data_IF_436025797728
#
_entry.id   IF_436025797728
#
_cell.length_a   1.000
_cell.length_b   1.000
_cell.length_c   1.000
_cell.angle_alpha   90.00
_cell.angle_beta   90.00
_cell.angle_gamma   90.00
#
_symmetry.space_group_name_H-M   'P 1'
#
loop_
_entity.id
_entity.type
_entity.pdbx_description
1 polymer ?
#
# COMPACT_ATOMS: atom_id res chain seq x y z
N UNK A 1 40.17 9.94 -25.76
CA UNK A 1 40.67 9.74 -24.82
C UNK A 1 41.32 8.33 -24.47
N UNK A 2 42.28 8.30 -23.21
CA UNK A 2 42.68 6.79 -23.32
C UNK A 2 42.06 5.76 -22.31
N UNK A 3 42.06 4.57 -22.76
CA UNK A 3 41.76 3.39 -22.33
C UNK A 3 41.87 3.11 -20.87
N UNK A 4 41.38 2.82 -20.19
CA UNK A 4 41.48 2.54 -18.27
C UNK A 4 42.26 1.39 -18.16
N UNK A 5 41.89 0.33 -18.67
CA UNK A 5 42.87 -0.58 -18.72
C UNK A 5 44.33 -0.94 -19.30
N UNK A 6 44.28 -0.50 -20.58
CA UNK A 6 45.64 -0.84 -21.20
C UNK A 6 45.91 0.55 -21.44
N UNK A 7 45.81 1.72 -21.43
CA UNK A 7 46.53 2.80 -21.47
C UNK A 7 46.38 3.51 -23.16
N UNK A 8 45.76 2.59 -23.86
CA UNK A 8 45.51 3.23 -25.53
C UNK A 8 45.31 4.32 -25.98
N UNK A 9 45.40 5.24 -26.68
CA UNK A 9 44.33 5.90 -27.67
C UNK A 9 43.05 6.00 -28.24
N UNK A 10 41.91 6.08 -27.63
CA UNK A 10 40.89 5.32 -28.14
C UNK A 10 39.72 6.82 -28.79
N UNK A 11 39.45 6.64 -29.48
CA UNK A 11 38.43 7.65 -30.09
C UNK A 11 37.30 8.22 -28.89
N UNK A 12 36.77 8.94 -29.11
CA UNK A 12 35.45 9.33 -27.99
C UNK A 12 34.04 8.46 -28.33
N UNK A 13 34.02 7.87 -29.14
CA UNK A 13 32.69 7.13 -29.68
C UNK A 13 32.91 5.75 -29.84
N UNK A 14 34.62 5.16 -29.09
CA UNK A 14 34.87 4.17 -29.69
C UNK A 14 33.85 3.17 -27.96
N UNK A 15 32.98 3.10 -28.44
CA UNK A 15 32.68 1.87 -27.28
C UNK A 15 33.16 0.82 -26.65
N UNK A 16 34.46 -0.11 -27.35
CA UNK A 16 35.12 -0.91 -27.07
C UNK A 16 36.42 -0.26 -27.54
N UNK A 17 37.92 -1.11 -26.66
CA UNK A 17 38.71 -0.71 -26.73
C UNK A 17 39.44 -1.60 -27.96
N UNK A 18 39.98 -1.13 -29.04
CA UNK A 18 40.43 -2.04 -30.31
C UNK A 18 41.69 -3.07 -29.91
N UNK A 19 42.23 -2.15 -28.55
CA UNK A 19 43.76 -2.85 -28.24
C UNK A 19 43.60 -4.11 -27.30
N UNK A 20 42.40 -3.79 -26.45
CA UNK A 20 42.94 -4.95 -25.64
C UNK A 20 41.09 -5.48 -25.48
N UNK A 21 40.06 -4.62 -26.05
CA UNK A 21 38.79 -5.75 -25.95
C UNK A 21 38.21 -5.53 -24.89
N UNK A 22 38.47 -4.13 -23.81
CA UNK A 22 37.20 -3.51 -22.99
C UNK A 22 36.64 -2.68 -22.85
N UNK A 23 35.18 -2.13 -22.64
CA UNK A 23 34.38 -1.26 -22.63
C UNK A 23 35.32 -0.44 -22.40
N UNK A 24 35.16 0.82 -23.00
CA UNK A 24 35.59 2.38 -22.64
C UNK A 24 34.24 3.13 -21.70
N UNK A 25 32.62 3.01 -21.98
CA UNK A 25 32.18 3.49 -20.88
C UNK A 25 31.80 1.94 -20.34
N UNK A 26 32.18 2.62 -18.58
CA UNK A 26 31.57 1.79 -17.61
C UNK A 26 29.97 1.85 -17.54
N UNK A 27 29.63 0.23 -17.96
CA UNK A 27 27.90 0.08 -17.79
C UNK A 27 27.87 0.43 -15.82
N UNK A 28 27.26 1.30 -15.95
CA UNK A 28 26.56 0.99 -14.91
C UNK A 28 25.69 0.09 -14.65
N UNK A 29 26.06 -1.53 -14.22
CA UNK A 29 24.76 -2.42 -14.03
C UNK A 29 24.13 -2.20 -12.83
N UNK A 30 23.10 -1.28 -12.96
CA UNK A 30 22.16 -1.16 -11.97
C UNK A 30 21.51 -2.34 -11.11
N UNK A 31 22.04 -2.80 -9.58
CA UNK A 31 21.61 -3.95 -9.29
C UNK A 31 19.97 -4.11 -9.52
N UNK A 32 19.55 -5.33 -9.85
CA UNK A 32 18.35 -5.28 -9.95
C UNK A 32 17.35 -5.60 -8.56
N UNK A 33 16.86 -4.81 -7.77
CA UNK A 33 16.43 -5.14 -6.38
C UNK A 33 15.15 -5.68 -6.75
N UNK A 34 15.41 -6.49 -5.50
CA UNK A 34 14.15 -7.64 -5.53
C UNK A 34 13.11 -7.35 -5.09
N UNK A 35 11.91 -7.75 -5.86
CA UNK A 35 10.63 -7.63 -5.40
C UNK A 35 9.86 -8.32 -4.13
N UNK A 36 10.39 -9.11 -3.61
CA UNK A 36 9.52 -9.67 -2.67
C UNK A 36 8.74 -9.26 -1.45
N UNK A 37 9.08 -7.83 -1.12
CA UNK A 37 7.88 -7.19 -0.72
C UNK A 37 6.45 -7.00 -1.24
N UNK A 38 6.50 -6.25 -2.57
CA UNK A 38 5.76 -6.25 -3.47
C UNK A 38 4.62 -7.24 -3.58
N UNK A 39 5.37 -8.42 -3.71
CA UNK A 39 5.17 -9.92 -3.96
C UNK A 39 3.99 -10.06 -2.93
N UNK A 40 4.91 -10.08 -1.80
CA UNK A 40 3.60 -10.44 -0.56
C UNK A 40 3.09 -9.42 -0.45
N UNK A 41 2.97 -7.96 -1.10
CA UNK A 41 1.51 -7.53 -0.63
C UNK A 41 0.55 -8.02 -1.45
N UNK A 42 0.98 -7.67 -3.01
CA UNK A 42 0.02 -8.22 -3.83
C UNK A 42 -0.52 -9.56 -3.65
N UNK A 43 0.30 -10.47 -3.47
CA UNK A 43 -0.23 -11.49 -3.72
C UNK A 43 -0.72 -12.41 -1.99
N UNK A 44 -0.76 -11.89 -0.97
CA UNK A 44 -1.10 -12.27 -0.16
C UNK A 44 -2.09 -10.88 1.01
N UNK A 45 -1.41 -10.38 1.52
CA UNK A 45 -1.56 -9.42 2.47
C UNK A 45 -2.64 -8.19 2.19
N UNK A 46 -2.60 -7.82 0.71
CA UNK A 46 -4.09 -7.31 0.47
C UNK A 46 -5.23 -8.24 0.27
N UNK A 47 -5.14 -9.53 -0.27
CA UNK A 47 -6.23 -10.36 -0.42
C UNK A 47 -7.16 -10.70 1.32
N UNK A 48 -6.03 -10.98 2.04
CA UNK A 48 -6.30 -11.62 3.33
C UNK A 48 -7.00 -10.27 4.30
N UNK A 49 -6.47 -8.87 3.80
CA UNK A 49 -7.10 -7.36 3.95
C UNK A 49 -8.85 -7.89 3.72
N UNK A 50 -8.93 -7.64 2.01
CA UNK A 50 -10.50 -8.14 1.27
C UNK A 50 -11.04 -9.02 2.31
N UNK A 51 -10.94 -10.43 2.58
CA UNK A 51 -11.28 -11.24 3.10
C UNK A 51 -11.96 -10.90 4.57
N UNK A 52 -10.98 -9.94 5.75
CA UNK A 52 -11.50 -10.10 6.68
C UNK A 52 -11.88 -8.75 7.02
N UNK A 53 -11.89 -7.38 5.54
CA UNK A 53 -12.93 -6.82 5.64
C UNK A 53 -13.98 -7.76 5.55
N UNK A 54 -14.11 -8.55 4.55
CA UNK A 54 -15.97 -8.87 4.04
C UNK A 54 -16.70 -9.78 5.54
N UNK A 55 -15.43 -10.29 5.99
CA UNK A 55 -16.03 -11.06 7.39
C UNK A 55 -16.68 -9.48 8.75
N UNK A 56 -15.69 -8.85 8.35
CA UNK A 56 -16.24 -7.58 9.75
C UNK A 56 -17.36 -6.59 9.32
N UNK A 57 -17.60 -6.84 7.63
CA UNK A 57 -19.05 -5.97 7.22
C UNK A 57 -20.16 -7.14 7.70
N UNK A 58 -20.12 -8.56 7.29
CA UNK A 58 -21.02 -9.49 7.60
C UNK A 58 -21.28 -9.30 9.55
N UNK A 59 -19.94 -9.07 9.85
CA UNK A 59 -20.64 -8.99 11.45
C UNK A 59 -21.11 -7.40 11.90
N UNK A 60 -21.11 -6.49 10.77
CA UNK A 60 -21.51 -5.22 11.41
C UNK A 60 -23.38 -5.46 10.80
N UNK A 61 -23.39 -6.16 9.59
CA UNK A 61 -25.20 -6.42 9.51
C UNK A 61 -25.60 -7.01 9.98
N UNK A 62 -24.74 -7.80 10.67
CA UNK A 62 -25.73 -9.32 11.65
C UNK A 62 -26.34 -8.05 13.39
N UNK A 63 -25.06 -7.25 13.39
CA UNK A 63 -25.51 -6.27 14.38
C UNK A 63 -26.68 -5.32 13.98
N UNK A 64 -26.92 -4.89 13.08
CA UNK A 64 -27.42 -3.49 12.46
C UNK A 64 -29.20 -4.46 12.69
N UNK A 65 -28.99 -5.86 11.90
CA UNK A 65 -30.50 -6.25 11.78
C UNK A 65 -31.06 -6.84 13.63
N UNK A 66 -30.03 -7.20 14.61
CA UNK A 66 -30.44 -7.33 15.75
C UNK A 66 -30.48 -6.23 16.52
N UNK A 67 -30.63 -4.90 16.19
CA UNK A 67 -29.84 -3.66 17.20
C UNK A 67 -31.92 -2.95 16.20
N UNK A 68 -32.07 -3.18 15.62
CA UNK A 68 -33.72 -2.46 15.42
C UNK A 68 -34.50 -3.53 15.75
N UNK A 69 -34.13 -5.15 16.03
CA UNK A 69 -35.63 -5.48 16.89
C UNK A 69 -35.26 -5.08 18.45
N UNK A 70 -34.13 -4.99 19.00
CA UNK A 70 -34.02 -4.81 20.28
C UNK A 70 -34.21 -3.76 21.41
N UNK A 71 -33.65 -2.80 20.57
CA UNK A 71 -33.66 -1.26 21.23
C UNK A 71 -34.25 0.15 20.83
N UNK A 72 -35.05 -0.50 19.45
CA UNK A 72 -35.79 0.62 18.74
C UNK A 72 -35.07 1.64 17.61
N UNK A 73 -34.23 1.05 17.34
CA UNK A 73 -33.70 2.02 16.12
C UNK A 73 -32.90 3.28 16.55
N UNK A 74 -31.78 3.17 17.64
CA UNK A 74 -31.05 4.52 17.47
C UNK A 74 -30.49 5.08 16.27
N UNK A 75 -30.81 6.15 15.90
CA UNK A 75 -31.10 6.34 14.41
C UNK A 75 -29.35 6.81 14.69
N UNK A 76 -28.52 7.25 15.44
CA UNK A 76 -27.48 7.19 15.49
C UNK A 76 -26.04 6.36 15.51
N UNK A 77 -26.64 5.23 16.14
CA UNK A 77 -26.19 3.42 15.59
C UNK A 77 -26.55 3.47 14.96
N UNK A 78 -27.16 3.47 13.89
CA UNK A 78 -27.64 2.47 12.58
C UNK A 78 -26.72 3.22 11.23
N UNK A 79 -26.54 4.85 11.67
CA UNK A 79 -25.94 6.07 10.80
C UNK A 79 -24.13 5.63 11.02
N UNK A 80 -24.02 4.83 12.36
CA UNK A 80 -22.84 4.62 12.48
C UNK A 80 -22.16 3.46 11.79
N UNK A 81 -23.05 2.51 11.91
CA UNK A 81 -22.70 1.41 11.13
C UNK A 81 -22.70 1.25 9.56
N UNK A 82 -23.58 2.04 9.28
CA UNK A 82 -23.53 2.46 7.73
C UNK A 82 -22.53 3.10 7.26
N UNK A 83 -21.73 3.79 7.80
CA UNK A 83 -20.69 4.53 7.43
C UNK A 83 -19.50 3.45 7.64
N UNK A 84 -19.30 2.81 8.65
CA UNK A 84 -18.69 1.76 9.26
C UNK A 84 -18.42 0.87 7.46
N UNK A 85 -19.58 0.45 7.53
CA UNK A 85 -19.94 -0.32 6.32
C UNK A 85 -19.03 -0.03 4.68
N UNK A 86 -20.05 1.37 4.33
CA UNK A 86 -19.12 1.81 3.35
C UNK A 86 -17.74 1.92 2.95
N UNK A 87 -17.10 2.78 4.69
CA UNK A 87 -15.25 2.55 4.91
C UNK A 87 -15.18 1.44 4.38
N UNK A 88 -15.41 0.56 5.20
CA UNK A 88 -15.13 -0.72 5.01
C UNK A 88 -14.90 -1.55 3.06
N UNK A 89 -16.23 -1.16 2.59
CA UNK A 89 -16.60 -1.57 1.32
C UNK A 89 -14.83 -0.95 0.49
N UNK A 90 -15.47 0.46 0.60
CA UNK A 90 -13.99 1.34 -0.16
C UNK A 90 -12.73 0.27 0.28
N UNK A 91 -12.38 0.26 1.11
CA UNK A 91 -10.93 -0.41 1.88
C UNK A 91 -11.44 -1.56 0.84
N UNK A 92 -11.58 -1.95 0.84
CA UNK A 92 -11.89 -3.58 0.12
C UNK A 92 -11.57 -3.53 -1.40
N UNK A 93 -12.05 -2.65 -2.17
CA UNK A 93 -11.83 -1.93 -3.46
C UNK A 93 -10.41 -1.16 -3.61
N UNK A 94 -9.65 -0.27 -2.48
CA UNK A 94 -8.47 0.10 -2.58
C UNK A 94 -7.39 -1.21 -2.66
N UNK A 95 -7.61 -2.22 -1.69
CA UNK A 95 -6.68 -3.25 -1.38
C UNK A 95 -7.08 -4.12 -2.68
N UNK A 96 -8.01 -4.59 -3.25
CA UNK A 96 -7.86 -5.44 -4.45
C UNK A 96 -7.30 -4.61 -6.06
N UNK A 97 -7.64 -3.50 -5.83
CA UNK A 97 -7.10 -2.35 -6.74
C UNK A 97 -5.39 -2.16 -6.98
N UNK A 98 -5.16 -2.01 -5.53
CA UNK A 98 -3.68 -1.75 -4.82
C UNK A 98 -2.71 -3.44 -5.41
N UNK A 99 -3.82 -4.03 -4.83
CA UNK A 99 -3.31 -6.00 -5.26
C UNK A 99 -2.78 -6.30 -6.64
N UNK A 100 -4.19 -5.72 -7.74
CA UNK A 100 -3.75 -6.02 -9.10
C UNK A 100 -2.66 -4.85 -9.96
N UNK A 101 -2.46 -3.68 -9.06
CA UNK A 101 -1.75 -2.96 -9.62
C UNK A 101 -0.57 -3.80 -9.52
N UNK A 102 0.09 -4.02 -8.42
CA UNK A 102 1.58 -4.55 -7.95
C UNK A 102 1.74 -5.98 -8.81
N UNK A 103 0.37 -6.35 -9.08
CA UNK A 103 0.60 -7.98 -10.12
C UNK A 103 1.21 -7.69 -11.44
N UNK A 104 0.30 -6.84 -11.70
CA UNK A 104 0.53 -6.33 -13.24
C UNK A 104 1.56 -4.99 -13.61
N UNK A 105 2.37 -4.94 -12.20
CA UNK A 105 3.54 -3.82 -12.38
C UNK A 105 3.76 -2.42 -13.04
N UNK A 106 2.30 -2.20 -12.69
CA UNK A 106 1.80 -0.53 -12.91
C UNK A 106 2.56 0.17 -12.46
N UNK A 107 2.82 1.13 -12.91
CA UNK A 107 3.42 2.89 -12.27
C UNK A 107 2.62 3.19 -11.30
N UNK A 108 1.86 2.86 -11.36
CA UNK A 108 0.70 3.66 -10.37
C UNK A 108 0.87 2.86 -9.03
N UNK A 109 1.34 1.64 -8.91
CA UNK A 109 1.23 0.69 -7.50
C UNK A 109 2.11 1.06 -6.35
N UNK A 110 3.06 1.86 -6.19
CA UNK A 110 3.45 2.71 -5.20
C UNK A 110 2.76 3.44 -4.51
N UNK A 111 1.89 4.56 -5.60
CA UNK A 111 1.46 5.10 -5.18
C UNK A 111 -0.54 4.64 -4.15
N UNK A 112 -1.20 3.80 -5.03
CA UNK A 112 -2.08 2.94 -4.22
C UNK A 112 -2.17 2.39 -3.47
N UNK A 113 -0.62 1.69 -3.08
CA UNK A 113 0.29 1.33 -2.04
C UNK A 113 -0.47 2.64 -1.11
N UNK A 114 0.18 3.51 -1.34
CA UNK A 114 0.42 4.74 -0.29
C UNK A 114 -1.18 4.99 0.24
N UNK A 115 -1.91 4.98 -0.94
CA UNK A 115 -3.50 5.49 -0.54
C UNK A 115 -4.31 4.73 0.10
N UNK A 116 -3.91 2.88 0.47
CA UNK A 116 -4.75 2.06 1.23
C UNK A 116 -4.14 2.41 2.36
N UNK A 117 -2.75 2.56 3.23
CA UNK A 117 -2.39 2.96 4.08
C UNK A 117 -2.81 4.20 5.00
N UNK A 118 -3.25 5.37 3.87
CA UNK A 118 -3.44 6.70 3.61
C UNK A 118 -5.03 6.46 4.48
N UNK A 119 -5.88 5.64 3.59
CA UNK A 119 -6.95 5.90 3.81
C UNK A 119 -7.44 4.69 5.28
N UNK A 120 -6.94 3.78 5.51
CA UNK A 120 -6.54 2.71 6.94
C UNK A 120 -6.84 4.05 8.06
N UNK A 121 -5.78 4.83 7.87
CA UNK A 121 -5.39 5.78 8.67
C UNK A 121 -6.73 6.75 9.03
N UNK A 122 -7.36 7.31 7.96
CA UNK A 122 -8.13 8.31 7.84
C UNK A 122 -9.82 7.69 8.37
N UNK A 123 -10.04 6.51 7.87
CA UNK A 123 -10.76 5.61 7.94
C UNK A 123 -10.81 5.35 9.99
N UNK A 124 -9.88 4.96 10.30
CA UNK A 124 -9.91 5.04 11.94
C UNK A 124 -10.20 6.03 12.30
N UNK A 125 -9.29 7.39 12.10
CA UNK A 125 -9.93 8.39 12.56
C UNK A 125 -11.48 8.78 12.51
N UNK A 126 -12.60 9.03 11.48
CA UNK A 126 -13.51 8.70 11.13
C UNK A 126 -14.34 8.33 12.64
N UNK A 127 -13.81 6.76 12.29
CA UNK A 127 -14.77 5.86 13.29
C UNK A 127 -14.74 5.99 14.57
N UNK A 128 -13.49 6.71 14.72
CA UNK A 128 -12.90 6.77 16.19
C UNK A 128 -14.11 8.13 16.71
N UNK A 129 -13.73 9.39 15.72
CA UNK A 129 -14.63 10.23 16.14
C UNK A 129 -15.90 10.12 16.14
N UNK A 130 -16.18 9.60 15.33
CA UNK A 130 -17.86 8.90 15.25
C UNK A 130 -18.33 8.06 16.39
N UNK A 131 -17.82 7.03 16.72
CA UNK A 131 -17.46 6.26 17.15
C UNK A 131 -17.74 6.66 19.36
N UNK A 132 -16.69 8.00 18.92
CA UNK A 132 -16.97 8.59 20.53
C UNK A 132 -18.08 9.37 21.03
N UNK A 133 -18.63 9.55 19.65
CA UNK A 133 -20.08 10.40 19.95
C UNK A 133 -21.10 9.55 19.67
N UNK A 134 -21.29 8.45 19.33
CA UNK A 134 -22.48 7.31 19.47
C UNK A 134 -22.18 6.46 20.81
N UNK A 135 -21.05 6.02 20.53
CA UNK A 135 -21.18 4.81 21.86
C UNK A 135 -20.26 5.43 23.56
N UNK A 136 -19.94 6.94 23.56
CA UNK A 136 -19.35 7.40 24.45
C UNK A 136 -18.14 7.08 24.71
N UNK A 137 -16.98 8.06 25.56
CA UNK A 137 -15.87 8.24 25.87
C UNK A 137 -15.54 6.75 26.22
N UNK A 138 -14.45 5.93 25.60
CA UNK A 138 -14.47 4.95 25.67
C UNK A 138 -13.89 3.89 24.28
N UNK A 139 -14.04 4.33 23.58
CA UNK A 139 -14.06 3.57 22.21
C UNK A 139 -13.09 3.22 21.87
N UNK A 140 -11.82 4.45 22.08
CA UNK A 140 -10.76 4.09 21.99
C UNK A 140 -10.10 2.66 22.12
N UNK A 141 -9.30 2.35 21.58
CA UNK A 141 -8.63 0.75 21.88
C UNK A 141 -7.12 1.05 21.73
N UNK A 142 -6.23 0.85 22.97
CA UNK A 142 -4.59 1.16 22.62
C UNK A 142 -4.22 -0.36 21.15
N UNK A 143 -5.08 -0.60 20.65
CA UNK A 143 -4.48 -1.23 19.23
C UNK A 143 -4.97 -0.10 18.20
N UNK A 144 -6.06 0.85 18.16
CA UNK A 144 -5.83 1.75 17.10
C UNK A 144 -5.07 2.65 17.08
N UNK A 145 -4.40 3.11 18.25
CA UNK A 145 -3.62 4.29 18.52
C UNK A 145 -2.07 3.50 17.73
N UNK A 146 -1.51 1.88 18.09
CA UNK A 146 -0.61 1.34 17.21
C UNK A 146 -1.25 0.98 15.31
N UNK A 147 -2.14 0.67 15.12
CA UNK A 147 -2.46 0.69 13.66
C UNK A 147 -1.73 1.75 13.31
N UNK A 148 -2.63 3.04 13.99
CA UNK A 148 -2.26 4.46 12.97
C UNK A 148 -0.83 4.49 12.64
N UNK A 149 0.24 4.66 13.90
CA UNK A 149 1.47 4.61 13.94
C UNK A 149 2.15 3.45 12.66
N UNK A 150 1.10 2.22 13.00
CA UNK A 150 2.40 1.43 11.63
C UNK A 150 1.36 1.84 10.15
N UNK A 151 0.01 2.46 9.84
CA UNK A 151 -0.39 3.48 8.82
C UNK A 151 0.76 4.30 7.99
N UNK A 152 0.93 5.34 9.09
CA UNK A 152 1.88 6.07 8.63
C UNK A 152 3.05 5.16 8.51
N UNK A 153 3.99 4.89 9.09
CA UNK A 153 4.96 3.90 8.76
C UNK A 153 5.29 3.19 7.78
N UNK A 154 3.92 2.50 6.87
CA UNK A 154 4.20 1.67 5.86
C UNK A 154 4.03 3.09 4.59
N UNK A 155 3.54 3.99 4.90
CA UNK A 155 3.23 4.89 4.01
C UNK A 155 4.30 5.37 3.38
N UNK A 156 5.58 6.04 4.78
CA UNK A 156 7.09 6.08 4.15
C UNK A 156 7.86 5.07 3.73
N UNK A 157 7.06 3.55 4.10
CA UNK A 157 8.30 2.83 3.57
C UNK A 157 7.96 2.17 1.94
N UNK A 158 6.62 2.09 2.24
CA UNK A 158 6.41 1.36 0.43
C UNK A 158 6.77 2.82 -0.30
N UNK A 159 6.47 4.41 0.04
CA UNK A 159 7.22 5.31 -0.68
C UNK A 159 8.46 4.98 -1.01
N UNK A 160 9.74 4.39 -0.29
CA UNK A 160 10.79 4.80 -0.02
C UNK A 160 11.00 3.08 -1.45
N UNK A 161 10.22 2.24 -0.87
CA UNK A 161 10.41 0.87 -1.13
C UNK A 161 10.10 1.18 -2.84
N UNK A 162 8.60 1.59 -3.47
CA UNK A 162 8.89 1.82 -5.06
C UNK A 162 9.11 2.95 -5.27
N UNK A 163 9.67 4.04 -5.03
CA UNK A 163 10.64 4.65 -5.46
C UNK A 163 12.02 4.58 -6.03
N UNK A 164 12.71 3.46 -5.41
CA UNK A 164 13.70 2.59 -5.71
C UNK A 164 13.61 2.08 -6.53
N UNK A 165 12.38 1.25 -7.01
CA UNK A 165 12.29 0.18 -7.99
C UNK A 165 10.98 0.98 -9.18
N UNK A 166 11.20 2.29 -9.45
CA UNK A 166 10.53 2.89 -10.51
C UNK A 166 10.79 2.04 -11.61
N UNK A 167 11.75 1.84 -11.70
CA UNK A 167 12.26 0.78 -13.03
C UNK A 167 11.50 -0.62 -13.03
N UNK A 168 11.41 -0.99 -12.06
CA UNK A 168 10.18 -2.06 -12.57
C UNK A 168 8.76 -2.13 -12.65
N UNK A 169 8.41 -1.08 -11.85
CA UNK A 169 6.73 -0.70 -12.17
C UNK A 169 6.82 0.45 -13.40
N UNK A 170 6.81 -0.17 -14.21
CA UNK A 170 6.83 1.01 -15.67
C UNK A 170 5.16 0.48 -16.60
N UNK A 171 4.54 -0.48 -16.14
CA UNK A 171 3.06 -0.44 -17.10
C UNK A 171 1.93 0.68 -16.70
#
# INVERSE_FOLDING_TARGET
MFCNSCGTEVSEFARVCPNCGEPTVKVETREVLGTKWADFLGYFYFWIGCLFGLIGIARLVELSGRSDDLLGGKANLSGYITVAVVLSLVNIALLAVAAVAIINRKRSAGKLVCAVFGYEFVSTIILLIYGSAVLGPGSFSGSDGVRMILDIVLIFVNASYFDNRRDIFVN
#
